data_IF_027047390240
#
_entry.id   IF_027047390240
#
_cell.length_a   1.000
_cell.length_b   1.000
_cell.length_c   1.000
_cell.angle_alpha   90.00
_cell.angle_beta   90.00
_cell.angle_gamma   90.00
#
_symmetry.space_group_name_H-M   'P 1'
#
loop_
_entity.id
_entity.type
_entity.pdbx_description
1 polymer ?
#
# COMPACT_ATOMS: atom_id res chain seq x y z
N UNK A 1 16.57 -5.77 1.15
CA UNK A 1 15.37 -5.11 0.52
C UNK A 1 15.95 -3.37 0.36
N UNK A 2 16.33 -2.74 0.74
CA UNK A 2 16.57 -1.45 0.54
C UNK A 2 18.09 -1.10 0.24
N UNK A 3 18.55 -2.26 -0.02
CA UNK A 3 19.93 -1.63 -0.48
C UNK A 3 20.31 -1.50 -1.88
N UNK A 4 19.47 -1.66 -3.03
CA UNK A 4 18.79 -1.31 -4.33
C UNK A 4 20.16 -2.97 -5.08
N UNK A 5 20.88 -3.38 -4.63
CA UNK A 5 21.43 -4.26 -5.43
C UNK A 5 20.79 -5.19 -5.24
N UNK A 6 20.80 -5.96 -6.59
CA UNK A 6 19.50 -7.05 -7.54
C UNK A 6 20.44 -7.95 -6.68
N UNK A 7 21.39 -8.76 -6.66
CA UNK A 7 21.87 -9.53 -5.72
C UNK A 7 21.60 -9.34 -4.50
N UNK A 8 21.37 -8.25 -3.82
CA UNK A 8 21.42 -8.31 -2.23
C UNK A 8 19.71 -8.51 -2.14
N UNK A 9 18.90 -8.15 -3.23
CA UNK A 9 17.24 -8.30 -3.33
C UNK A 9 17.07 -9.79 -3.55
N UNK A 10 17.91 -10.67 -4.38
CA UNK A 10 17.10 -12.07 -4.25
C UNK A 10 18.10 -12.49 -3.42
N UNK A 11 19.17 -11.97 -2.70
CA UNK A 11 19.26 -12.63 -1.30
C UNK A 11 18.72 -12.65 -0.27
N UNK A 12 17.73 -11.92 -0.13
CA UNK A 12 16.52 -11.15 0.63
C UNK A 12 15.57 -12.29 0.38
N UNK A 13 14.62 -12.01 -0.96
CA UNK A 13 13.90 -13.34 -1.52
C UNK A 13 14.55 -14.50 -1.05
N UNK A 14 15.78 -14.61 -1.36
CA UNK A 14 15.99 -16.41 -0.95
C UNK A 14 15.77 -16.58 0.68
N UNK A 15 16.12 -15.93 1.41
CA UNK A 15 16.20 -15.78 3.33
C UNK A 15 15.13 -15.37 3.80
N UNK A 16 14.14 -15.00 3.40
CA UNK A 16 12.80 -14.39 4.11
C UNK A 16 11.83 -15.29 4.76
N UNK A 17 12.14 -16.78 3.74
CA UNK A 17 11.11 -17.82 3.59
C UNK A 17 11.20 -18.61 4.56
N UNK A 18 12.94 -18.70 5.73
CA UNK A 18 12.92 -19.51 6.93
C UNK A 18 12.36 -18.69 8.10
N UNK A 19 12.24 -17.58 8.50
CA UNK A 19 11.38 -16.92 9.23
C UNK A 19 9.80 -17.34 9.34
N UNK A 20 9.57 -17.19 8.13
CA UNK A 20 8.16 -17.43 7.98
C UNK A 20 8.01 -19.33 8.40
N UNK A 21 8.83 -20.14 8.18
CA UNK A 21 8.96 -21.54 8.53
C UNK A 21 8.82 -21.99 9.69
N UNK A 22 10.16 -20.82 10.51
CA UNK A 22 10.29 -20.88 11.92
C UNK A 22 9.02 -20.54 12.48
N UNK A 23 8.54 -19.36 12.36
CA UNK A 23 7.43 -19.15 12.95
C UNK A 23 5.78 -20.22 12.67
N UNK A 24 5.83 -20.84 11.44
CA UNK A 24 5.19 -21.87 11.37
C UNK A 24 5.58 -23.22 12.20
N UNK A 25 6.61 -23.39 12.59
CA UNK A 25 7.03 -24.53 13.41
C UNK A 25 6.46 -24.60 15.24
N UNK A 26 6.96 -23.02 15.56
CA UNK A 26 6.94 -22.59 16.88
C UNK A 26 5.33 -22.24 16.60
N UNK A 27 4.57 -22.52 16.20
CA UNK A 27 2.84 -22.22 15.58
C UNK A 27 2.82 -20.79 16.59
N UNK A 28 3.17 -20.24 15.62
CA UNK A 28 3.06 -18.39 16.67
C UNK A 28 1.73 -18.03 15.96
N UNK A 29 0.74 -18.27 14.90
CA UNK A 29 -0.58 -18.25 14.40
C UNK A 29 -0.97 -18.99 15.11
N UNK A 30 -1.32 -19.94 16.41
CA UNK A 30 -2.47 -20.00 17.41
C UNK A 30 -3.31 -19.02 17.90
N UNK A 31 -4.31 -18.80 17.78
CA UNK A 31 -5.70 -18.26 18.83
C UNK A 31 -4.39 -18.40 20.20
N UNK A 32 -4.90 -16.61 20.34
CA UNK A 32 -4.05 -16.19 21.72
C UNK A 32 -5.23 -15.21 22.34
N UNK A 33 -5.77 -15.95 23.78
CA UNK A 33 -6.71 -15.82 24.83
C UNK A 33 -5.98 -14.72 25.23
N UNK A 34 -6.96 -12.94 24.66
CA UNK A 34 -6.61 -11.86 25.44
C UNK A 34 -6.57 -11.60 26.60
N UNK A 35 -5.47 -11.27 27.65
CA UNK A 35 -5.51 -10.80 28.89
C UNK A 35 -6.16 -9.75 29.23
N UNK A 36 -7.34 -10.59 30.27
CA UNK A 36 -8.27 -9.36 30.79
C UNK A 36 -7.85 -8.62 31.97
N UNK A 37 -7.39 -7.66 32.60
CA UNK A 37 -7.25 -6.64 33.42
C UNK A 37 -7.71 -6.47 33.88
N UNK A 38 -8.12 -7.07 35.34
CA UNK A 38 -9.01 -6.51 36.29
C UNK A 38 -8.42 -4.92 36.91
N UNK A 39 -9.36 -3.70 36.95
CA UNK A 39 -8.86 -2.10 37.20
C UNK A 39 -8.01 -2.44 38.60
N UNK A 40 -8.21 -3.46 39.58
CA UNK A 40 -7.72 -3.71 40.73
C UNK A 40 -6.41 -3.99 40.90
N UNK A 41 -6.40 -4.48 39.62
CA UNK A 41 -4.98 -5.61 39.60
C UNK A 41 -3.44 -4.67 39.85
N UNK A 42 -2.49 -5.13 41.36
CA UNK A 42 -1.15 -4.16 41.18
C UNK A 42 -0.17 -4.89 41.26
N UNK A 43 1.02 -4.21 41.89
CA UNK A 43 1.89 -4.98 42.16
C UNK A 43 2.72 -6.46 41.28
N UNK A 44 2.76 -7.71 41.64
CA UNK A 44 3.88 -8.45 41.41
C UNK A 44 2.98 -9.19 39.77
N UNK A 45 1.60 -9.30 40.31
CA UNK A 45 0.50 -9.91 39.84
C UNK A 45 0.43 -8.93 38.32
N UNK A 46 0.07 -7.54 38.29
CA UNK A 46 0.80 -7.11 37.44
C UNK A 46 1.29 -6.93 36.87
N UNK A 47 2.87 -7.25 37.03
CA UNK A 47 3.90 -6.93 36.34
C UNK A 47 4.06 -8.46 35.47
N UNK A 48 3.37 -9.89 36.57
CA UNK A 48 3.43 -11.14 35.43
C UNK A 48 2.61 -10.58 34.31
N UNK A 49 1.29 -10.21 34.56
CA UNK A 49 0.23 -9.84 33.36
C UNK A 49 0.99 -9.42 32.07
N UNK A 50 1.75 -8.11 32.30
CA UNK A 50 2.28 -7.40 31.62
C UNK A 50 3.36 -8.01 30.63
N UNK A 51 3.97 -8.50 31.33
CA UNK A 51 5.16 -9.46 30.60
C UNK A 51 4.48 -10.42 30.00
N UNK A 52 3.28 -11.39 30.36
CA UNK A 52 2.75 -12.42 29.68
C UNK A 52 2.51 -11.48 28.26
N UNK A 53 1.44 -10.72 28.67
CA UNK A 53 0.71 -9.67 27.29
C UNK A 53 2.20 -8.88 26.25
N UNK A 54 2.72 -8.75 26.92
CA UNK A 54 4.07 -7.91 26.33
C UNK A 54 4.36 -8.93 25.19
N UNK A 55 5.40 -10.10 25.72
CA UNK A 55 5.28 -11.33 24.79
C UNK A 55 4.28 -11.72 23.74
N UNK A 56 3.19 -11.49 23.93
CA UNK A 56 2.01 -11.93 23.17
C UNK A 56 1.90 -10.94 22.10
N UNK A 57 1.83 -9.59 22.42
CA UNK A 57 1.89 -8.27 21.42
C UNK A 57 3.11 -8.82 20.27
N UNK A 58 4.20 -8.90 20.84
CA UNK A 58 5.65 -9.39 20.13
C UNK A 58 5.65 -10.41 19.35
N UNK A 59 5.09 -11.81 19.49
CA UNK A 59 4.49 -12.75 18.59
C UNK A 59 3.52 -11.72 17.36
N UNK A 60 2.42 -11.56 17.53
CA UNK A 60 1.59 -10.94 16.97
C UNK A 60 1.99 -10.15 16.08
N UNK A 61 2.92 -9.19 16.51
CA UNK A 61 3.79 -8.19 15.52
C UNK A 61 4.60 -8.62 14.57
N UNK A 62 5.38 -9.52 15.66
CA UNK A 62 6.31 -10.55 14.07
C UNK A 62 5.55 -11.39 13.03
N UNK A 63 4.18 -11.87 13.39
CA UNK A 63 3.87 -12.45 12.64
C UNK A 63 3.25 -11.12 11.35
N UNK A 64 2.21 -10.06 12.07
CA UNK A 64 2.10 -9.13 10.89
C UNK A 64 3.11 -8.43 10.08
N UNK A 65 4.74 -8.54 10.30
CA UNK A 65 5.57 -8.24 10.01
C UNK A 65 6.08 -9.07 8.67
N UNK A 66 6.40 -9.89 9.19
CA UNK A 66 6.68 -11.56 8.30
C UNK A 66 5.47 -11.76 7.04
N UNK A 67 4.26 -10.96 7.39
CA UNK A 67 3.60 -11.25 6.34
C UNK A 67 3.02 -9.66 5.67
N UNK A 68 3.77 -8.66 5.76
CA UNK A 68 3.94 -7.37 5.37
C UNK A 68 5.52 -7.76 4.33
N UNK A 69 6.68 -8.06 4.82
CA UNK A 69 7.83 -8.30 3.89
C UNK A 69 7.82 -9.21 2.59
N UNK A 70 6.39 -10.21 3.28
CA UNK A 70 6.71 -11.51 1.91
C UNK A 70 5.74 -10.25 0.78
N UNK A 71 4.46 -10.13 1.39
CA UNK A 71 3.80 -9.38 0.18
C UNK A 71 4.63 -8.20 -0.81
N UNK A 72 5.73 -7.13 0.09
CA UNK A 72 6.26 -6.46 -0.27
C UNK A 72 7.39 -7.00 -1.19
N UNK A 73 8.17 -8.22 -0.52
CA UNK A 73 8.98 -8.58 -1.99
C UNK A 73 7.97 -9.40 -3.08
N UNK A 74 7.08 -9.89 -2.59
CA UNK A 74 6.28 -10.46 -3.86
C UNK A 74 6.17 -9.98 -4.99
N UNK A 75 5.48 -8.41 -4.47
CA UNK A 75 4.93 -7.21 -4.97
C UNK A 75 5.93 -6.63 -6.30
N UNK A 76 7.90 -6.29 -5.63
CA UNK A 76 8.53 -5.71 -6.12
C UNK A 76 9.24 -6.80 -7.22
N UNK A 77 9.54 -8.19 -6.98
CA UNK A 77 9.86 -9.10 -7.59
C UNK A 77 8.61 -9.50 -8.40
N UNK A 78 7.69 -9.69 -8.65
CA UNK A 78 6.71 -9.75 -9.50
C UNK A 78 5.77 -11.51 -9.48
N UNK A 79 6.92 -11.87 -8.08
CA UNK A 79 6.40 -13.51 -8.15
C UNK A 79 5.03 -13.61 -7.22
N UNK A 80 4.90 -14.92 -7.17
CA UNK A 80 3.75 -15.08 -5.61
C UNK A 80 4.59 -15.59 -4.34
N UNK A 81 3.75 -15.33 -3.49
CA UNK A 81 4.10 -14.96 -1.72
C UNK A 81 4.09 -16.53 -1.64
N UNK A 82 5.32 -16.40 -0.16
CA UNK A 82 5.79 -17.97 0.15
C UNK A 82 4.15 -17.79 1.26
N UNK A 83 3.27 -17.24 1.90
CA UNK A 83 2.12 -17.13 2.63
C UNK A 83 1.24 -17.23 1.35
N UNK A 84 -0.11 -17.64 2.50
CA UNK A 84 -1.64 -17.74 1.51
C UNK A 84 -2.36 -16.53 2.33
N UNK A 85 -2.02 -15.70 1.17
CA UNK A 85 -2.81 -14.57 1.89
C UNK A 85 -4.63 -14.58 1.33
N UNK A 86 -4.57 -15.65 1.11
CA UNK A 86 -6.66 -15.91 1.15
C UNK A 86 -7.26 -16.17 2.35
N UNK A 87 -6.50 -17.28 2.91
CA UNK A 87 -7.08 -17.76 4.51
C UNK A 87 -6.47 -17.12 5.96
N UNK A 88 -5.80 -15.86 5.66
CA UNK A 88 -4.95 -15.59 6.41
C UNK A 88 -6.20 -15.06 7.59
N UNK A 89 -5.90 -15.19 8.89
CA UNK A 89 -6.68 -14.58 10.70
C UNK A 89 -5.59 -14.63 11.41
N UNK A 90 -5.76 -13.01 11.80
CA UNK A 90 -4.48 -12.70 12.72
C UNK A 90 -5.21 -11.89 13.69
N UNK A 91 -5.33 -12.24 15.08
CA UNK A 91 -5.48 -11.49 16.27
C UNK A 91 -4.61 -9.82 16.00
N UNK A 92 -5.34 -9.26 16.43
CA UNK A 92 -5.29 -7.50 15.82
C UNK A 92 -4.26 -7.20 16.71
N UNK A 93 -3.27 -6.37 16.66
CA UNK A 93 -2.46 -5.80 17.35
C UNK A 93 -3.08 -4.71 18.40
N UNK A 94 -2.60 -3.89 19.42
CA UNK A 94 -2.29 -3.07 20.19
C UNK A 94 -2.04 -2.31 19.30
N UNK A 95 -2.30 -0.60 20.14
CA UNK A 95 -2.22 0.37 19.46
C UNK A 95 -0.22 1.21 20.12
N UNK A 96 0.44 1.76 19.19
CA UNK A 96 1.91 2.03 19.30
C UNK A 96 1.88 2.43 20.98
N UNK A 97 0.99 3.49 21.17
CA UNK A 97 1.08 3.98 22.54
C UNK A 97 1.14 2.88 23.62
N UNK A 98 0.25 2.18 23.71
CA UNK A 98 0.35 1.41 24.50
C UNK A 98 0.77 -0.21 24.35
N UNK A 99 1.62 -0.55 23.07
CA UNK A 99 3.09 -1.07 22.94
C UNK A 99 4.34 -1.02 23.38
N UNK A 100 4.34 0.80 23.60
CA UNK A 100 5.23 1.05 23.87
C UNK A 100 5.19 1.77 25.50
N UNK A 101 4.33 1.18 26.54
CA UNK A 101 4.23 1.42 27.95
C UNK A 101 5.74 1.01 28.30
N UNK A 102 6.14 1.65 29.63
CA UNK A 102 7.40 1.48 29.42
C UNK A 102 7.80 0.39 30.82
N UNK A 103 6.30 0.57 31.58
CA UNK A 103 6.48 -0.55 32.63
C UNK A 103 4.71 -1.15 33.21
N UNK A 104 4.46 -2.00 33.91
CA UNK A 104 3.41 -2.50 34.15
C UNK A 104 2.28 -1.91 34.35
N UNK A 105 2.53 -0.24 35.08
CA UNK A 105 1.57 0.28 35.60
C UNK A 105 1.02 1.84 34.45
N UNK A 106 2.01 2.26 33.70
CA UNK A 106 2.07 2.52 32.57
C UNK A 106 1.01 1.94 31.07
N UNK A 107 1.22 0.58 31.29
CA UNK A 107 0.75 0.15 30.50
C UNK A 107 -0.87 -0.29 30.68
N UNK A 108 -1.05 -1.03 32.13
CA UNK A 108 -2.57 -0.77 32.61
C UNK A 108 -3.69 0.64 32.56
N UNK A 109 -2.65 1.84 32.66
CA UNK A 109 -3.22 2.88 32.46
C UNK A 109 -3.74 3.24 31.00
N UNK A 110 -2.63 2.98 30.27
CA UNK A 110 -3.11 3.55 28.42
C UNK A 110 -3.58 2.16 28.23
N UNK A 111 -3.88 0.79 28.52
CA UNK A 111 -5.15 -0.21 27.75
C UNK A 111 -6.51 0.51 28.34
N UNK A 112 -6.71 0.57 29.40
CA UNK A 112 -7.72 1.03 30.07
C UNK A 112 -8.24 2.11 29.55
N UNK A 113 -7.68 3.44 28.87
CA UNK A 113 -7.70 4.46 28.75
C UNK A 113 -8.47 4.43 27.28
N UNK A 114 -8.18 3.12 26.42
CA UNK A 114 -8.29 3.26 25.25
C UNK A 114 -9.22 1.84 24.97
N UNK A 115 -9.35 1.33 25.67
CA UNK A 115 -10.67 0.47 25.89
C UNK A 115 -11.91 1.33 26.11
N UNK A 116 -12.28 2.28 26.77
CA UNK A 116 -13.28 3.13 26.93
C UNK A 116 -13.49 4.34 26.13
N UNK A 117 -12.44 4.13 24.64
CA UNK A 117 -12.88 5.09 23.61
C UNK A 117 -14.20 4.42 22.96
N UNK A 118 -15.27 5.24 23.13
CA UNK A 118 -16.44 4.89 21.80
C UNK A 118 -15.82 4.64 20.21
N UNK A 119 -16.51 3.56 20.28
CA UNK A 119 -15.97 2.92 18.91
C UNK A 119 -14.88 1.79 18.99
N UNK A 120 -14.01 1.03 19.66
CA UNK A 120 -13.14 0.01 20.05
C UNK A 120 -13.35 -1.06 21.25
N UNK A 121 -15.27 -1.30 21.49
CA UNK A 121 -15.56 -2.46 21.68
C UNK A 121 -15.67 -3.41 20.70
N UNK A 122 -14.30 -4.77 21.11
CA UNK A 122 -13.99 -5.88 20.44
C UNK A 122 -15.25 -6.82 20.43
N UNK A 123 -15.42 -6.59 18.65
CA UNK A 123 -16.51 -7.55 18.98
C UNK A 123 -16.71 -8.79 18.55
N UNK A 124 -16.67 -9.86 19.57
CA UNK A 124 -15.72 -11.30 19.60
C UNK A 124 -14.67 -12.23 19.65
N UNK A 125 -14.73 -12.71 21.13
CA UNK A 125 -14.04 -13.84 21.52
C UNK A 125 -13.13 -14.83 20.76
N UNK A 126 -13.03 -14.53 19.80
CA UNK A 126 -11.95 -15.48 19.09
C UNK A 126 -10.74 -14.91 18.30
N UNK A 127 -10.71 -13.85 18.31
CA UNK A 127 -9.49 -12.64 18.30
C UNK A 127 -8.98 -12.83 16.76
N UNK A 128 -9.06 -13.51 15.95
CA UNK A 128 -8.89 -13.72 14.79
C UNK A 128 -9.76 -12.69 13.68
N UNK A 129 -9.17 -11.82 12.69
CA UNK A 129 -9.93 -11.26 11.71
C UNK A 129 -9.51 -11.64 10.26
N UNK A 130 -10.32 -12.03 9.38
CA UNK A 130 -10.38 -12.14 7.83
C UNK A 130 -10.16 -11.12 7.41
N UNK A 131 -8.89 -10.69 6.36
CA UNK A 131 -8.55 -9.52 5.88
C UNK A 131 -9.57 -9.24 4.52
N UNK A 132 -10.09 -10.99 3.89
CA UNK A 132 -11.17 -10.72 2.94
C UNK A 132 -12.05 -10.05 3.05
N UNK A 133 -12.77 -9.75 3.87
CA UNK A 133 -14.12 -9.49 4.20
C UNK A 133 -14.34 -7.81 5.10
N UNK A 134 -15.10 -7.10 4.16
CA UNK A 134 -15.28 -5.67 4.49
C UNK A 134 -16.10 -6.15 6.06
N UNK A 135 -16.81 -6.63 6.25
CA UNK A 135 -17.47 -6.64 7.51
C UNK A 135 -16.32 -6.80 8.96
N UNK A 136 -15.94 -8.01 8.61
CA UNK A 136 -14.46 -8.44 9.37
C UNK A 136 -13.79 -7.28 9.61
N UNK A 137 -13.41 -6.22 9.17
CA UNK A 137 -12.93 -5.04 9.29
C UNK A 137 -12.98 -4.42 10.31
N UNK A 138 -14.22 -4.15 10.35
CA UNK A 138 -15.18 -3.55 11.78
C UNK A 138 -14.95 -3.93 13.16
N UNK A 139 -14.43 -5.23 13.20
CA UNK A 139 -13.97 -5.68 14.25
C UNK A 139 -12.34 -5.91 14.73
N UNK A 140 -12.00 -5.17 13.84
CA UNK A 140 -10.51 -4.59 14.28
C UNK A 140 -10.49 -3.25 14.75
N UNK A 141 -9.26 -2.94 15.98
CA UNK A 141 -9.72 -1.76 16.07
C UNK A 141 -8.91 -0.52 15.73
N UNK A 142 -9.37 0.94 15.81
CA UNK A 142 -9.10 1.78 15.22
C UNK A 142 -7.80 1.91 14.94
N UNK A 143 -7.28 2.17 15.99
CA UNK A 143 -6.10 2.11 16.32
C UNK A 143 -4.59 1.15 16.28
N UNK A 144 -5.55 -0.19 15.84
CA UNK A 144 -4.75 -1.19 15.42
C UNK A 144 -4.00 -1.06 14.08
N UNK A 145 -3.11 -0.04 13.97
CA UNK A 145 -2.55 0.56 12.80
C UNK A 145 -1.59 -0.26 11.73
N UNK A 146 -1.06 -1.49 12.79
CA UNK A 146 0.10 -1.91 12.13
C UNK A 146 -0.39 -3.17 11.68
N UNK A 147 -1.76 -3.65 12.08
CA UNK A 147 -2.97 -4.78 11.65
C UNK A 147 -3.50 -4.20 10.36
N UNK A 148 -3.63 -2.55 10.14
CA UNK A 148 -4.39 -1.71 9.31
C UNK A 148 -3.42 -1.99 8.02
N UNK A 149 -1.76 -2.08 8.19
CA UNK A 149 -0.74 -2.35 7.18
C UNK A 149 -0.97 -3.93 6.57
N UNK A 150 -0.93 -4.96 7.50
CA UNK A 150 -1.25 -6.48 6.77
C UNK A 150 -2.26 -6.35 6.12
N UNK A 151 -3.09 -5.73 6.44
CA UNK A 151 -4.61 -5.39 5.52
C UNK A 151 -4.75 -5.34 4.35
N UNK A 152 -3.75 -4.01 4.28
CA UNK A 152 -3.57 -3.76 2.96
C UNK A 152 -2.36 -4.39 1.83
N UNK A 153 -1.79 -5.30 2.16
CA UNK A 153 -0.54 -6.17 1.88
C UNK A 153 -1.57 -7.11 1.20
N UNK A 154 -2.66 -7.33 2.41
CA UNK A 154 -3.32 -8.63 1.86
C UNK A 154 -4.39 -8.42 0.78
N UNK A 155 -4.95 -7.09 0.76
CA UNK A 155 -5.52 -6.64 -0.35
C UNK A 155 -4.84 -6.51 -1.56
N UNK A 156 -3.23 -6.18 -1.30
CA UNK A 156 -2.77 -5.97 -2.51
C UNK A 156 -1.65 -7.47 -3.14
N UNK A 157 -1.86 -8.49 -2.48
CA UNK A 157 -1.20 -9.64 -2.87
C UNK A 157 -3.03 -10.99 -3.64
N UNK A 158 -3.80 -10.36 -3.02
CA UNK A 158 -5.21 -10.66 -3.83
C UNK A 158 -5.36 -10.08 -5.12
N UNK A 159 -5.53 -8.34 -5.07
CA UNK A 159 -5.61 -8.09 -6.41
C UNK A 159 -4.14 -8.58 -7.71
N UNK A 160 -3.04 -8.79 -7.09
CA UNK A 160 -2.07 -9.31 -8.00
C UNK A 160 -1.95 -10.58 -8.02
N UNK A 161 -2.60 -11.96 -7.07
CA UNK A 161 -3.17 -13.20 -7.36
C UNK A 161 -3.88 -13.09 -8.67
N UNK A 162 -5.09 -12.59 -8.23
CA UNK A 162 -6.55 -12.53 -9.10
C UNK A 162 -6.09 -12.20 -10.43
N UNK A 163 -5.33 -11.34 -11.05
CA UNK A 163 -5.06 -11.39 -12.31
C UNK A 163 -3.80 -12.47 -12.87
N UNK A 164 -3.15 -13.35 -11.99
CA UNK A 164 -2.39 -14.30 -12.11
C UNK A 164 -3.48 -15.36 -12.67
N UNK A 165 -4.74 -15.73 -12.08
CA UNK A 165 -5.27 -16.87 -12.29
C UNK A 165 -6.65 -16.68 -13.13
N UNK A 166 -6.81 -17.59 -13.93
CA UNK A 166 -7.86 -17.44 -15.05
C UNK A 166 -9.14 -17.84 -14.84
N UNK A 167 -9.82 -18.73 -13.98
CA UNK A 167 -10.59 -19.12 -13.33
C UNK A 167 -11.33 -18.03 -12.45
N UNK A 168 -12.83 -18.82 -12.41
CA UNK A 168 -14.42 -18.10 -12.82
C UNK A 168 -14.64 -17.79 -11.86
N UNK A 169 -13.43 -17.56 -10.41
CA UNK A 169 -14.35 -17.24 -9.39
C UNK A 169 -12.64 -15.64 -9.08
N UNK A 170 -12.68 -14.71 -9.92
CA UNK A 170 -11.85 -13.49 -9.36
C UNK A 170 -12.82 -12.67 -8.83
N UNK A 171 -12.31 -11.89 -7.95
CA UNK A 171 -13.05 -11.20 -7.34
C UNK A 171 -12.98 -10.06 -8.16
N UNK A 172 -14.23 -9.79 -8.01
CA UNK A 172 -14.48 -8.50 -9.38
C UNK A 172 -13.66 -6.97 -8.77
N UNK A 173 -13.61 -5.94 -9.78
CA UNK A 173 -13.38 -4.81 -9.58
C UNK A 173 -13.92 -4.15 -7.90
N UNK A 174 -15.67 -4.40 -8.19
CA UNK A 174 -16.79 -3.78 -7.20
C UNK A 174 -16.12 -4.68 -5.64
N UNK A 175 -15.46 -5.97 -5.80
CA UNK A 175 -15.16 -6.71 -4.23
C UNK A 175 -13.79 -5.67 -3.69
N UNK A 176 -13.34 -5.22 -4.69
CA UNK A 176 -12.02 -4.73 -4.51
C UNK A 176 -12.04 -3.18 -3.94
N UNK A 177 -13.12 -2.77 -4.63
CA UNK A 177 -14.03 -1.20 -4.33
C UNK A 177 -14.45 -1.28 -2.58
N UNK A 178 -15.49 -1.93 -2.72
CA UNK A 178 -15.77 -2.49 -1.48
C UNK A 178 -14.73 -2.43 -0.12
N UNK A 179 -14.33 -3.39 -0.42
CA UNK A 179 -13.45 -3.44 0.88
C UNK A 179 -11.88 -2.33 1.07
N UNK A 180 -11.17 -1.95 -0.33
CA UNK A 180 -10.85 -0.10 0.12
C UNK A 180 -11.38 0.42 0.47
N UNK A 181 -13.01 0.44 0.14
CA UNK A 181 -13.70 1.92 0.59
C UNK A 181 -14.10 1.69 2.43
N UNK A 182 -14.45 0.44 2.70
CA UNK A 182 -14.65 -0.01 4.19
C UNK A 182 -13.31 -0.13 5.33
N UNK A 183 -11.85 -0.02 4.29
CA UNK A 183 -10.84 0.15 5.10
C UNK A 183 -10.71 1.78 5.21
N UNK A 184 -11.06 2.45 3.99
CA UNK A 184 -10.73 3.89 4.54
C UNK A 184 -12.09 4.04 5.52
N UNK A 185 -13.06 4.06 5.64
CA UNK A 185 -13.98 4.35 6.64
C UNK A 185 -13.35 3.81 8.43
N UNK A 186 -12.90 2.58 7.96
CA UNK A 186 -12.40 2.21 9.50
C UNK A 186 -11.02 3.00 10.05
N UNK A 187 -10.63 3.03 8.90
CA UNK A 187 -9.00 3.67 9.88
C UNK A 187 -8.32 4.95 8.79
N UNK A 188 -8.82 5.63 8.06
CA UNK A 188 -8.47 6.64 7.51
C UNK A 188 -9.87 7.90 7.86
N UNK A 189 -11.01 7.87 7.79
CA UNK A 189 -11.94 8.79 7.86
C UNK A 189 -11.49 9.82 8.87
N UNK A 190 -11.35 9.16 9.91
CA UNK A 190 -11.34 10.15 11.07
C UNK A 190 -9.71 10.90 11.10
N UNK A 191 -9.73 11.96 10.30
CA UNK A 191 -8.82 12.81 10.50
C UNK A 191 -8.16 13.40 10.96
N UNK A 192 -9.26 14.22 11.75
CA UNK A 192 -9.14 15.32 12.85
C UNK A 192 -8.38 15.63 14.07
N UNK A 193 -7.89 14.30 14.39
CA UNK A 193 -7.06 14.22 15.92
C UNK A 193 -5.87 13.10 16.21
N UNK A 194 -5.69 12.89 15.48
CA UNK A 194 -4.50 11.92 15.44
C UNK A 194 -3.61 11.83 14.08
N UNK A 195 -3.58 12.19 12.85
CA UNK A 195 -2.10 11.62 12.77
C UNK A 195 -1.97 12.83 11.18
N UNK A 196 -1.34 13.62 11.30
CA UNK A 196 -0.40 14.45 10.20
C UNK A 196 1.23 13.82 9.98
N UNK A 197 1.32 13.54 10.64
CA UNK A 197 2.75 12.04 10.71
C UNK A 197 1.93 10.91 11.16
N UNK A 198 1.93 10.06 10.08
CA UNK A 198 1.48 8.37 10.09
C UNK A 198 2.79 7.46 9.83
N UNK A 199 3.46 7.62 10.68
CA UNK A 199 4.65 6.49 10.32
C UNK A 199 4.40 5.38 9.13
N UNK A 200 3.17 4.87 9.53
CA UNK A 200 2.88 3.78 8.39
C UNK A 200 2.49 3.69 7.35
N UNK A 201 2.10 5.20 7.00
CA UNK A 201 1.79 5.87 5.67
C UNK A 201 0.55 5.45 4.86
N UNK A 202 -0.49 4.68 5.95
CA UNK A 202 -1.30 4.15 5.47
C UNK A 202 -1.86 4.70 4.25
N UNK A 203 -2.10 5.76 3.92
CA UNK A 203 -2.56 6.49 2.70
C UNK A 203 -2.47 5.99 1.64
N UNK A 204 -1.16 6.41 1.57
CA UNK A 204 0.28 5.93 0.50
C UNK A 204 -0.13 4.63 -0.04
N UNK A 205 -0.17 3.69 1.06
CA UNK A 205 -0.44 2.45 0.58
C UNK A 205 -1.76 1.98 0.17
N UNK A 206 -2.59 2.46 0.88
CA UNK A 206 -4.09 2.78 0.03
C UNK A 206 -4.22 3.32 -1.27
N UNK A 207 -3.77 4.30 -1.62
CA UNK A 207 -3.58 4.96 -3.36
C UNK A 207 -2.99 3.78 -3.86
N UNK A 208 -2.04 3.09 -3.20
CA UNK A 208 -0.89 2.44 -4.34
C UNK A 208 -1.84 1.04 -4.30
N UNK A 209 -2.95 0.41 -3.22
CA UNK A 209 -3.37 -0.76 -3.74
C UNK A 209 -4.56 -0.70 -4.84
N UNK A 210 -5.23 0.87 -4.69
CA UNK A 210 -5.85 1.18 -5.71
C UNK A 210 -5.15 1.72 -7.20
N UNK A 211 -4.05 1.51 -7.27
CA UNK A 211 -3.06 1.76 -8.87
C UNK A 211 -3.11 0.49 -9.18
N UNK A 212 -2.61 -0.72 -8.18
CA UNK A 212 -2.65 -2.13 -8.45
C UNK A 212 -4.42 -2.92 -9.03
N UNK A 213 -5.17 -2.06 -8.40
CA UNK A 213 -6.53 -2.54 -8.83
C UNK A 213 -6.74 -1.89 -10.48
N UNK A 214 -6.19 -1.27 -10.91
CA UNK A 214 -6.12 0.00 -12.08
C UNK A 214 -4.98 -0.33 -13.42
N UNK A 215 -3.95 -1.08 -12.71
CA UNK A 215 -3.02 -1.33 -13.55
C UNK A 215 -2.34 -2.88 -13.09
N UNK A 216 -1.62 -3.07 -14.64
CA UNK A 216 -0.83 -4.43 -14.10
C UNK A 216 0.59 -3.78 -14.32
N UNK A 217 1.36 -3.57 -13.07
CA UNK A 217 2.44 -3.34 -13.11
C UNK A 217 3.67 -4.05 -13.38
N UNK A 218 3.47 -5.24 -13.71
CA UNK A 218 4.19 -6.19 -14.03
C UNK A 218 4.61 -5.58 -15.37
N UNK A 219 3.14 -5.96 -15.87
CA UNK A 219 3.76 -5.27 -17.48
C UNK A 219 3.97 -3.93 -17.72
N UNK A 220 3.26 -3.03 -17.07
CA UNK A 220 4.11 -1.83 -17.17
C UNK A 220 5.43 -1.85 -17.06
N UNK A 221 5.91 -2.57 -16.06
CA UNK A 221 7.48 -2.37 -16.16
C UNK A 221 8.31 -3.07 -17.60
N UNK A 222 7.56 -4.73 -18.00
CA UNK A 222 8.11 -4.90 -19.18
C UNK A 222 8.21 -4.08 -20.27
N UNK A 223 6.79 -3.26 -20.01
CA UNK A 223 6.89 -1.51 -21.49
C UNK A 223 7.83 -1.14 -21.04
N UNK A 224 8.50 -0.74 -20.19
CA UNK A 224 9.82 0.19 -20.19
C UNK A 224 10.96 -0.68 -20.23
N UNK A 225 11.23 -1.84 -20.48
CA UNK A 225 12.64 -2.54 -20.78
C UNK A 225 12.93 -3.85 -19.56
N UNK A 226 11.96 -4.03 -18.56
CA UNK A 226 12.78 -4.74 -17.06
C UNK A 226 13.24 -6.51 -18.14
N UNK A 227 12.59 -6.31 -18.73
CA UNK A 227 12.82 -7.94 -19.34
C UNK A 227 13.17 -7.67 -21.12
N UNK A 228 14.04 -6.77 -21.30
CA UNK A 228 14.52 -6.40 -23.28
C UNK A 228 13.31 -5.63 -23.30
N UNK A 229 13.75 -4.75 -24.55
CA UNK A 229 12.52 -3.94 -25.44
C UNK A 229 11.64 -4.97 -26.24
N UNK A 230 11.67 -6.36 -26.02
CA UNK A 230 10.97 -6.66 -26.95
C UNK A 230 9.66 -6.97 -25.99
N UNK A 231 8.26 -6.60 -26.49
CA UNK A 231 6.68 -6.85 -26.13
C UNK A 231 5.86 -8.09 -26.85
N UNK A 232 5.56 -8.76 -26.32
CA UNK A 232 4.34 -9.72 -27.14
C UNK A 232 3.61 -8.71 -27.66
N UNK A 233 2.79 -9.25 -29.09
CA UNK A 233 1.48 -8.59 -29.64
C UNK A 233 0.24 -8.41 -28.59
N UNK A 234 0.63 -9.43 -27.48
CA UNK A 234 -0.97 -9.42 -27.05
C UNK A 234 -0.82 -8.43 -25.77
N UNK A 235 1.01 -8.35 -25.13
CA UNK A 235 1.02 -7.46 -24.45
C UNK A 235 1.24 -6.05 -24.60
N UNK A 236 1.80 -5.71 -25.67
CA UNK A 236 1.55 -3.99 -26.39
C UNK A 236 0.01 -4.09 -26.56
N UNK A 237 -0.94 -5.03 -27.20
CA UNK A 237 -1.98 -4.64 -27.01
C UNK A 237 -3.03 -4.52 -25.75
N UNK A 238 -2.15 -5.05 -24.48
CA UNK A 238 -3.30 -4.89 -23.29
C UNK A 238 -2.81 -3.25 -22.83
N UNK A 239 -1.69 -3.28 -23.32
CA UNK A 239 -0.98 -1.71 -22.64
C UNK A 239 -1.54 -0.30 -23.46
N UNK A 240 -2.06 -0.73 -25.06
CA UNK A 240 -2.23 0.24 -25.50
C UNK A 240 -4.11 0.07 -25.17
N UNK A 241 -4.52 -0.67 -25.07
CA UNK A 241 -5.70 -0.42 -24.56
C UNK A 241 -5.79 -0.01 -22.83
N UNK A 242 -5.23 -0.21 -22.24
CA UNK A 242 -5.06 0.41 -20.94
C UNK A 242 -4.53 1.95 -20.78
N UNK A 243 -3.78 1.82 -21.77
CA UNK A 243 -3.39 3.56 -21.93
C UNK A 243 -3.96 4.49 -22.28
N UNK A 244 -5.52 3.83 -22.74
CA UNK A 244 -6.84 4.52 -23.15
C UNK A 244 -8.19 4.64 -22.28
N UNK A 245 -7.98 3.68 -21.29
CA UNK A 245 -9.14 3.08 -20.73
C UNK A 245 -8.97 4.32 -19.25
N UNK A 246 -10.03 3.95 -18.54
CA UNK A 246 -10.65 4.70 -17.54
C UNK A 246 -10.11 4.43 -16.24
N UNK A 247 -9.37 3.00 -16.17
CA UNK A 247 -8.45 2.67 -15.19
C UNK A 247 -6.87 3.08 -15.53
N UNK A 248 -6.46 3.27 -16.67
CA UNK A 248 -5.42 4.35 -16.44
C UNK A 248 -5.44 5.92 -15.93
N UNK A 249 -6.43 6.55 -16.18
CA UNK A 249 -6.88 7.67 -15.69
C UNK A 249 -7.32 7.49 -13.85
N UNK A 250 -7.54 6.34 -13.39
CA UNK A 250 -7.65 6.47 -12.04
C UNK A 250 -6.75 5.94 -11.83
N UNK A 251 -5.62 5.39 -11.86
CA UNK A 251 -4.16 4.80 -11.74
C UNK A 251 -3.58 6.25 -11.86
N UNK A 252 -3.37 7.34 -12.88
CA UNK A 252 -2.85 8.31 -12.64
C UNK A 252 -3.57 9.40 -11.25
N UNK A 253 -4.51 9.17 -11.03
CA UNK A 253 -5.54 10.63 -10.05
C UNK A 253 -4.81 9.38 -8.83
N UNK A 254 -4.66 8.06 -8.57
CA UNK A 254 -3.99 7.50 -7.57
C UNK A 254 -2.34 8.24 -7.43
N UNK A 255 -2.02 8.06 -8.62
CA UNK A 255 -0.10 8.30 -7.88
C UNK A 255 0.21 10.03 -8.10
N UNK A 256 -0.96 10.40 -8.60
CA UNK A 256 -1.25 12.35 -7.96
C UNK A 256 -1.11 12.52 -6.63
N UNK A 257 -2.23 11.54 -5.94
CA UNK A 257 -2.01 11.52 -4.56
C UNK A 257 -1.08 11.38 -3.75
N UNK A 258 -0.37 10.28 -4.21
CA UNK A 258 0.54 9.25 -3.40
C UNK A 258 1.91 10.61 -3.56
N UNK A 259 2.30 11.28 -4.88
CA UNK A 259 2.96 12.49 -4.54
C UNK A 259 2.61 13.44 -3.85
N UNK A 260 1.50 14.06 -3.86
CA UNK A 260 0.86 15.03 -3.06
C UNK A 260 1.12 14.82 -1.51
N UNK A 261 1.18 13.09 -0.81
CA UNK A 261 0.76 12.77 0.33
C UNK A 261 2.61 13.26 0.64
N UNK A 262 3.17 12.62 -0.08
CA UNK A 262 4.72 12.43 -0.29
C UNK A 262 5.27 13.88 0.20
N UNK A 263 5.30 14.69 -0.91
CA UNK A 263 5.59 16.34 -0.46
C UNK A 263 4.94 17.02 0.58
N UNK A 264 3.94 16.62 0.95
CA UNK A 264 3.75 17.52 2.27
C UNK A 264 3.98 16.62 3.19
N UNK A 265 5.25 15.65 3.01
CA UNK A 265 5.82 15.30 4.55
C UNK A 265 7.25 16.08 4.42
N UNK A 266 7.39 15.85 5.96
CA UNK A 266 8.77 16.78 6.66
C UNK A 266 9.96 15.87 5.71
N UNK A 267 10.95 16.39 5.29
CA UNK A 267 12.46 16.19 4.99
C UNK A 267 13.00 15.36 6.36
N UNK A 268 13.22 15.32 7.41
CA UNK A 268 13.60 14.37 7.72
C UNK A 268 12.88 13.49 8.69
N UNK A 269 11.49 12.88 7.91
CA UNK A 269 10.52 12.15 8.43
C UNK A 269 11.14 10.69 7.97
N UNK A 270 10.64 9.72 8.40
CA UNK A 270 11.62 8.13 7.65
C UNK A 270 10.48 7.72 7.35
N UNK A 271 10.66 7.23 6.13
CA UNK A 271 9.46 6.67 5.11
C UNK A 271 9.02 5.13 5.50
N UNK A 272 7.66 4.70 4.88
CA UNK A 272 7.51 2.90 5.32
C UNK A 272 7.77 2.34 4.44
N UNK A 273 8.23 1.20 4.14
CA UNK A 273 9.00 0.23 3.06
C UNK A 273 8.40 0.38 1.92
N UNK A 274 7.15 0.43 1.92
CA UNK A 274 6.22 0.42 0.78
C UNK A 274 6.49 2.01 -0.18
N UNK A 275 6.86 2.94 0.31
CA UNK A 275 6.79 4.30 -0.21
C UNK A 275 7.72 4.54 -1.55
N UNK A 276 8.77 4.14 -1.68
CA UNK A 276 10.02 4.35 -3.07
C UNK A 276 9.11 2.93 -4.36
N UNK A 277 8.40 1.77 -4.01
CA UNK A 277 7.05 1.27 -4.58
C UNK A 277 6.81 2.00 -5.10
N UNK A 278 5.58 2.73 -4.02
CA UNK A 278 4.68 3.59 -4.31
C UNK A 278 4.93 4.52 -5.30
N UNK A 279 5.97 5.63 -5.03
CA UNK A 279 6.54 6.67 -6.15
C UNK A 279 7.22 5.93 -7.18
N UNK A 280 7.66 4.87 -7.35
CA UNK A 280 8.39 4.25 -8.78
C UNK A 280 7.34 3.83 -9.46
N UNK A 281 5.99 3.10 -8.82
CA UNK A 281 4.79 2.46 -10.07
C UNK A 281 4.14 3.89 -10.30
N UNK A 282 3.97 5.34 -9.03
CA UNK A 282 3.65 6.10 -9.69
C UNK A 282 4.28 7.13 -10.83
N UNK A 283 5.63 6.75 -10.82
CA UNK A 283 6.44 7.14 -12.19
C UNK A 283 5.77 6.41 -13.49
N UNK A 284 5.87 4.83 -13.04
CA UNK A 284 5.86 4.13 -14.43
C UNK A 284 4.86 4.35 -14.80
N UNK A 285 3.39 4.18 -14.57
CA UNK A 285 2.36 4.47 -14.54
C UNK A 285 2.02 6.28 -15.45
N UNK A 286 2.54 7.04 -15.10
CA UNK A 286 2.33 8.18 -16.18
C UNK A 286 3.59 7.84 -17.27
N UNK A 287 4.90 7.53 -17.25
CA UNK A 287 5.46 7.36 -18.40
C UNK A 287 5.14 6.12 -19.76
N UNK A 288 4.18 5.37 -18.86
CA UNK A 288 3.34 4.09 -19.98
C UNK A 288 1.93 5.21 -20.99
N UNK A 289 1.53 6.09 -19.64
CA UNK A 289 0.27 6.38 -20.15
C UNK A 289 0.58 7.62 -21.22
N UNK A 290 2.17 8.33 -20.76
CA UNK A 290 2.06 9.24 -21.56
C UNK A 290 2.64 8.69 -23.22
N UNK A 291 3.36 7.40 -23.25
CA UNK A 291 3.70 6.85 -24.26
C UNK A 291 2.92 6.14 -25.15
N UNK A 292 1.94 5.20 -24.54
CA UNK A 292 1.08 4.63 -25.07
C UNK A 292 -0.82 5.45 -25.38
N UNK A 293 -0.81 6.44 -24.29
CA UNK A 293 -2.01 7.46 -24.64
C UNK A 293 -2.08 7.38 -25.95
N UNK A 294 -3.24 8.05 -25.85
CA UNK A 294 -3.84 8.69 -27.52
C UNK A 294 -3.16 9.99 -27.62
N UNK A 295 -1.92 10.13 -28.24
CA UNK A 295 -1.98 11.94 -28.91
C UNK A 295 -3.20 12.39 -29.43
N UNK A 296 -4.51 12.27 -29.65
CA UNK A 296 -5.01 12.85 -30.28
C UNK A 296 -5.32 14.24 -30.17
N UNK A 297 -5.02 15.35 -31.38
CA UNK A 297 -5.57 16.75 -31.63
C UNK A 297 -6.99 17.01 -31.47
N UNK A 298 -7.96 15.97 -31.19
CA UNK A 298 -9.47 16.56 -31.32
C UNK A 298 -9.62 16.77 -29.94
N UNK A 299 -10.35 17.72 -29.61
CA UNK A 299 -10.55 18.15 -28.27
C UNK A 299 -11.32 17.15 -27.84
N UNK A 300 -11.34 16.81 -26.64
CA UNK A 300 -11.86 15.71 -25.98
C UNK A 300 -13.31 16.19 -25.86
N UNK A 301 -14.26 15.88 -26.79
CA UNK A 301 -15.42 15.43 -26.65
C UNK A 301 -16.13 14.40 -24.86
N UNK A 302 -14.89 13.90 -24.24
CA UNK A 302 -14.84 13.27 -23.16
C UNK A 302 -14.43 14.08 -22.02
N UNK A 303 -15.44 14.54 -20.54
CA UNK A 303 -15.06 15.32 -19.96
C UNK A 303 -13.67 14.92 -19.08
N UNK A 304 -13.03 16.27 -18.67
CA UNK A 304 -11.76 16.06 -17.86
C UNK A 304 -11.37 15.15 -17.20
N UNK A 305 -9.87 14.36 -16.72
CA UNK A 305 -9.47 13.95 -15.83
C UNK A 305 -10.19 14.10 -14.85
N UNK A 306 -11.18 14.07 -14.13
CA UNK A 306 -12.08 14.28 -12.75
C UNK A 306 -11.79 13.40 -11.97
N UNK A 307 -11.48 13.51 -10.22
CA UNK A 307 -11.54 12.55 -9.42
C UNK A 307 -13.03 12.45 -9.22
N UNK A 308 -14.54 13.11 -9.28
CA UNK A 308 -15.76 12.79 -9.39
C UNK A 308 -16.57 11.94 -10.35
N UNK A 309 -15.49 11.60 -11.24
CA UNK A 309 -15.58 9.90 -11.94
C UNK A 309 -15.68 9.01 -10.96
N UNK A 310 -14.69 8.82 -9.78
CA UNK A 310 -14.30 7.96 -9.59
C UNK A 310 -14.92 8.33 -7.94
N UNK A 311 -15.80 7.20 -7.05
CA UNK A 311 -16.67 7.18 -5.95
C UNK A 311 -15.57 7.43 -4.41
N UNK A 312 -14.44 6.92 -4.51
CA UNK A 312 -13.59 6.54 -4.28
C UNK A 312 -12.50 7.96 -3.55
N UNK A 313 -12.83 9.13 -4.74
CA UNK A 313 -12.04 10.38 -4.42
C UNK A 313 -12.91 11.56 -3.53
N UNK A 314 -14.11 10.89 -3.21
CA UNK A 314 -15.18 11.47 -2.45
C UNK A 314 -15.04 11.21 -1.34
N UNK A 315 -14.64 10.32 -0.73
CA UNK A 315 -13.80 10.07 0.57
C UNK A 315 -12.90 11.29 1.48
N UNK A 316 -12.34 11.59 0.21
CA UNK A 316 -11.14 13.07 0.78
C UNK A 316 -11.75 14.08 0.43
N UNK A 317 -13.23 14.62 0.68
CA UNK A 317 -13.77 15.67 -0.19
C UNK A 317 -12.87 16.76 -0.65
N UNK A 318 -12.72 15.43 -1.94
CA UNK A 318 -12.22 17.01 -3.26
C UNK A 318 -13.78 16.90 -3.70
N UNK A 319 -13.91 17.87 -3.53
CA UNK A 319 -15.69 18.55 -4.08
C UNK A 319 -15.37 19.15 -5.58
N UNK A 320 -16.18 19.65 -6.17
CA UNK A 320 -16.23 19.49 -7.53
C UNK A 320 -15.26 20.27 -8.09
N UNK A 321 -14.56 21.19 -7.63
CA UNK A 321 -13.49 22.62 -8.22
C UNK A 321 -12.65 22.13 -7.39
N UNK A 322 -11.77 21.37 -6.95
CA UNK A 322 -10.10 21.34 -6.79
C UNK A 322 -9.61 20.19 -8.03
N UNK A 323 -9.28 21.32 -9.34
CA UNK A 323 -8.33 20.63 -10.08
C UNK A 323 -7.19 19.71 -9.30
N UNK A 324 -6.45 18.65 -9.48
CA UNK A 324 -5.25 18.33 -9.33
C UNK A 324 -4.17 19.08 -10.58
N UNK A 325 -3.47 19.81 -9.62
CA UNK A 325 -2.53 20.71 -10.48
C UNK A 325 -2.54 21.85 -9.91
N UNK A 326 -1.45 22.07 -9.05
CA UNK A 326 -1.16 23.05 -8.21
C UNK A 326 -0.34 24.06 -9.46
N UNK A 327 -0.94 24.46 -10.10
CA UNK A 327 -0.30 25.60 -11.17
C UNK A 327 -1.74 26.02 -12.57
N UNK A 328 -1.90 26.62 -12.77
CA UNK A 328 -2.68 26.80 -13.63
C UNK A 328 -3.89 26.26 -14.60
N UNK A 329 -4.95 26.46 -14.93
CA UNK A 329 -6.22 25.96 -15.62
C UNK A 329 -6.02 24.73 -16.53
N UNK A 330 -4.39 23.70 -16.63
CA UNK A 330 -4.72 23.05 -17.19
C UNK A 330 -4.26 21.03 -16.40
N UNK A 331 -5.15 20.91 -16.66
CA UNK A 331 -5.40 19.53 -15.80
C UNK A 331 -4.58 18.48 -16.29
N UNK A 332 -4.48 16.78 -15.69
CA UNK A 332 -2.95 15.97 -15.87
C UNK A 332 -3.00 15.94 -17.31
N UNK A 333 -4.17 16.63 -18.08
CA UNK A 333 -3.88 15.68 -19.60
C UNK A 333 -2.79 16.62 -20.30
N UNK A 334 -2.38 17.81 -19.60
CA UNK A 334 -1.63 18.27 -20.49
C UNK A 334 -0.10 17.63 -20.48
N UNK A 335 0.65 17.66 -21.54
CA UNK A 335 1.81 17.22 -21.65
C UNK A 335 3.10 17.78 -20.64
N UNK A 336 3.08 19.25 -20.38
CA UNK A 336 4.24 19.67 -19.66
C UNK A 336 3.22 18.83 -18.17
N UNK A 337 2.42 19.00 -17.59
CA UNK A 337 2.14 19.03 -16.52
C UNK A 337 2.55 17.52 -16.25
N UNK A 338 2.39 16.60 -17.22
CA UNK A 338 2.26 15.53 -17.00
C UNK A 338 4.28 14.80 -16.33
N UNK A 339 4.63 15.56 -17.82
CA UNK A 339 6.18 15.87 -17.65
C UNK A 339 6.81 16.03 -16.07
N UNK A 340 6.01 17.26 -15.67
CA UNK A 340 6.35 17.95 -14.26
C UNK A 340 6.47 17.33 -13.48
N UNK A 341 5.12 16.16 -13.53
CA UNK A 341 4.84 15.32 -12.65
C UNK A 341 5.92 13.99 -12.56
N UNK A 342 5.87 13.89 -13.70
CA UNK A 342 7.17 12.61 -13.45
C UNK A 342 8.47 13.03 -12.62
N UNK A 343 8.92 14.42 -13.26
CA UNK A 343 10.25 14.60 -12.78
C UNK A 343 10.13 15.24 -10.94
N UNK A 344 9.06 15.67 -10.70
CA UNK A 344 8.79 15.53 -9.09
C UNK A 344 8.61 13.96 -8.43
N UNK A 345 8.26 13.20 -9.30
CA UNK A 345 8.43 11.90 -8.31
C UNK A 345 9.89 11.39 -8.43
N UNK A 346 10.91 11.21 -9.72
CA UNK A 346 12.11 11.47 -9.66
C UNK A 346 13.08 11.64 -8.52
N UNK A 347 12.73 13.25 -8.27
CA UNK A 347 13.31 13.88 -7.42
C UNK A 347 12.73 13.60 -5.63
N UNK A 348 11.46 13.20 -5.51
CA UNK A 348 11.00 12.65 -4.09
C UNK A 348 11.76 10.91 -4.54
N UNK A 349 11.72 10.40 -5.05
CA UNK A 349 12.67 9.05 -4.69
C UNK A 349 14.01 9.28 -4.51
N UNK A 350 15.11 10.87 -5.29
CA UNK A 350 16.36 10.72 -4.72
C UNK A 350 16.02 11.82 -3.38
N UNK A 351 15.15 12.30 -3.10
CA UNK A 351 15.42 13.19 -1.55
C UNK A 351 14.68 11.71 -0.83
N UNK A 352 14.23 10.60 -0.68
CA UNK A 352 13.71 9.62 0.12
C UNK A 352 14.86 8.39 0.24
N UNK A 353 15.91 8.77 -0.57
CA UNK A 353 16.96 8.22 -0.86
C UNK A 353 18.10 7.59 -0.14
N UNK A 354 17.98 8.00 1.17
CA UNK A 354 18.52 7.32 2.22
C UNK A 354 18.23 5.32 2.30
N UNK A 355 17.49 5.19 1.52
CA UNK A 355 17.50 3.77 0.83
C UNK A 355 18.10 3.66 -0.38
N UNK A 356 18.80 2.95 -0.85
CA UNK A 356 19.29 3.02 -2.32
C UNK A 356 18.59 2.19 -3.63
N UNK A 357 17.50 1.61 -2.31
CA UNK A 357 16.68 0.97 -3.74
C UNK A 357 15.46 2.27 -4.13
N UNK A 358 15.64 3.28 -3.26
CA UNK A 358 14.67 4.68 -4.05
C UNK A 358 15.77 5.10 -5.16
N UNK A 359 16.85 5.33 -4.89
CA UNK A 359 17.82 5.74 -6.05
C UNK A 359 17.72 4.98 -6.81
N UNK A 360 18.06 3.35 -7.04
CA UNK A 360 17.63 2.63 -7.99
C UNK A 360 16.69 3.15 -9.14
N UNK A 361 15.41 3.25 -7.84
CA UNK A 361 14.36 3.83 -8.91
C UNK A 361 13.66 4.95 -9.72
N UNK A 362 14.69 6.04 -9.11
CA UNK A 362 15.16 7.37 -9.79
C UNK A 362 15.71 6.83 -10.88
N UNK A 363 16.81 6.01 -10.79
CA UNK A 363 17.76 5.95 -12.13
C UNK A 363 16.99 4.82 -13.19
N UNK A 364 16.35 4.29 -13.06
CA UNK A 364 15.74 3.48 -13.47
C UNK A 364 14.07 4.53 -14.45
N UNK A 365 13.81 5.24 -13.46
CA UNK A 365 12.62 5.93 -14.27
C UNK A 365 13.32 7.57 -14.90
N UNK A 366 14.52 8.13 -14.89
CA UNK A 366 15.39 8.94 -15.93
C UNK A 366 15.61 8.32 -16.77
N UNK A 367 16.00 6.87 -16.67
CA UNK A 367 16.62 5.97 -17.94
C UNK A 367 15.23 5.99 -19.23
N UNK A 368 14.07 5.92 -18.63
CA UNK A 368 12.74 5.57 -19.16
C UNK A 368 12.39 7.18 -19.14
N UNK A 369 12.54 7.99 -18.93
CA UNK A 369 12.16 9.28 -20.04
C UNK A 369 12.64 9.69 -21.55
N UNK A 370 13.56 8.96 -21.85
CA UNK A 370 13.83 9.06 -23.25
C UNK A 370 12.64 8.07 -24.13
N UNK A 371 12.54 6.90 -22.86
CA UNK A 371 11.60 6.50 -23.50
C UNK A 371 10.12 6.89 -24.01
N UNK A 372 9.82 8.32 -23.30
CA UNK A 372 8.81 8.82 -23.73
C UNK A 372 9.51 9.91 -24.98
N UNK A 373 10.24 10.45 -25.20
CA UNK A 373 10.76 10.79 -26.34
C UNK A 373 10.49 9.87 -28.01
N UNK A 374 9.98 10.77 -28.83
CA UNK A 374 10.00 10.17 -30.31
C UNK A 374 10.85 9.34 -30.91
N UNK A 375 12.20 9.03 -30.34
CA UNK A 375 13.18 8.50 -30.89
C UNK A 375 13.18 7.00 -30.50
N UNK A 376 12.21 6.77 -29.69
CA UNK A 376 12.73 5.15 -29.25
C UNK A 376 11.53 4.19 -29.83
N UNK A 377 11.96 3.20 -30.67
CA UNK A 377 11.30 2.65 -31.53
C UNK A 377 11.17 0.52 -30.17
N UNK A 378 9.85 0.80 -30.36
CA UNK A 378 9.31 -0.57 -29.64
C UNK A 378 9.96 -1.56 -30.66
N UNK A 379 10.66 -2.65 -30.75
CA UNK A 379 10.13 -3.69 -31.30
C UNK A 379 9.51 -4.98 -30.89
N UNK A 380 7.97 -4.98 -31.52
CA UNK A 380 7.87 -6.11 -31.99
C UNK A 380 8.24 -7.47 -32.01
#
# INVERSE_FOLDING_TARGET
>A
MLSGSAKTLLNVDAFHGPPIAWARNLKLDQPMVDIFIEPDTEGTLLEEQWRSWAHRQEIIRVMHALYIVDAELSSILHHEPIQNFESYTFSPTCSMTVFMAPNSTDWKHKHLTESHQPGDQPSSIDGRVLFSDPNSLRQIPVHSRFTAYAVLEGISMRVISSRKTRVEQVPTSIEFDSLLTAFYTRFLERREQHSRNDPLQLEILWHLVYMETSADFNLLEKAIGREGTRLELAELSAILAWATSQDAARAILHASMIQKHVLAMSVVSEFAIHVPRALFWAGLAIICYMRFGSKSNTPPHSSPLGPHRFPEFALFGMKDSTSIGGTGEHGIDDVFSQKTFLFSIIDLLDRIGHWELSRKFADILRAATAFVSDNYEIRV
#
